data_IF_476564228016
#
_entry.id   IF_476564228016
#
_cell.length_a   1.000
_cell.length_b   1.000
_cell.length_c   1.000
_cell.angle_alpha   90.00
_cell.angle_beta   90.00
_cell.angle_gamma   90.00
#
_symmetry.space_group_name_H-M   'P 1'
#
loop_
_entity.id
_entity.type
_entity.pdbx_description
1 polymer ?
#
# COMPACT_ATOMS: atom_id res chain seq x y z
N UNK A 1 -7.27 23.44 23.87
CA UNK A 1 -6.78 22.08 24.43
C UNK A 1 -7.39 21.00 23.61
N UNK A 2 -7.13 20.80 21.94
CA UNK A 2 -7.88 19.75 20.96
C UNK A 2 -6.79 18.84 20.93
N UNK A 3 -7.06 17.63 21.73
CA UNK A 3 -6.44 16.19 21.59
C UNK A 3 -6.89 15.90 19.85
N UNK A 4 -6.28 16.38 18.71
CA UNK A 4 -6.12 15.78 17.76
C UNK A 4 -5.63 14.65 17.92
N UNK A 5 -6.48 13.59 18.32
CA UNK A 5 -6.01 12.58 18.15
C UNK A 5 -5.86 11.37 16.74
N UNK A 6 -4.93 10.70 16.34
CA UNK A 6 -5.67 10.22 14.64
C UNK A 6 -6.98 9.71 14.25
N UNK A 7 -7.95 9.82 15.22
CA UNK A 7 -9.36 10.11 14.91
C UNK A 7 -9.48 10.94 13.70
N UNK A 8 -9.04 12.21 13.65
CA UNK A 8 -8.55 12.76 12.12
C UNK A 8 -8.51 11.31 10.78
N UNK A 9 -7.36 10.68 11.13
CA UNK A 9 -7.11 9.85 9.80
C UNK A 9 -7.93 8.63 9.17
N UNK A 10 -8.88 8.12 9.99
CA UNK A 10 -10.28 7.34 9.94
C UNK A 10 -11.09 7.94 9.26
N UNK A 11 -11.49 9.07 9.54
CA UNK A 11 -13.10 9.78 9.37
C UNK A 11 -13.36 10.28 8.10
N UNK A 12 -12.18 10.00 6.95
CA UNK A 12 -12.33 10.79 5.68
C UNK A 12 -12.91 10.07 4.57
N UNK A 13 -12.52 8.42 5.09
CA UNK A 13 -12.95 7.62 3.28
C UNK A 13 -13.60 6.50 3.89
N UNK A 14 -15.49 7.32 3.48
CA UNK A 14 -16.34 5.75 3.72
C UNK A 14 -16.62 6.00 1.83
N UNK A 15 -15.79 4.88 1.04
CA UNK A 15 -15.81 4.23 0.02
C UNK A 15 -15.28 3.56 -0.47
N UNK A 16 -15.49 2.32 -1.44
CA UNK A 16 -14.69 1.90 -2.15
C UNK A 16 -12.92 1.77 -2.71
N UNK A 17 -11.89 1.20 -2.10
CA UNK A 17 -10.46 1.91 -2.82
C UNK A 17 -10.88 2.05 -4.49
N UNK A 18 -10.64 1.32 -5.07
CA UNK A 18 -11.12 1.13 -6.64
C UNK A 18 -11.98 1.59 -7.05
N UNK A 19 -13.18 2.30 -6.09
CA UNK A 19 -14.33 3.24 -7.14
C UNK A 19 -13.86 4.67 -7.14
N UNK A 20 -13.30 4.27 -5.68
CA UNK A 20 -12.78 6.12 -5.51
C UNK A 20 -11.62 6.69 -6.31
N UNK A 21 -10.76 5.70 -7.09
CA UNK A 21 -9.86 5.97 -7.56
C UNK A 21 -10.05 5.93 -8.98
N UNK A 22 -10.73 4.88 -9.80
CA UNK A 22 -11.83 5.34 -11.01
C UNK A 22 -12.12 6.68 -11.16
N UNK A 23 -13.27 7.17 -9.93
CA UNK A 23 -13.68 8.47 -9.70
C UNK A 23 -12.73 9.98 -10.28
N UNK A 24 -11.33 9.40 -9.06
CA UNK A 24 -10.31 10.08 -8.94
C UNK A 24 -10.03 10.59 -10.35
N UNK A 25 -9.38 9.65 -11.20
CA UNK A 25 -9.31 9.41 -12.41
C UNK A 25 -9.85 10.38 -13.83
N UNK A 26 -11.10 9.58 -13.73
CA UNK A 26 -12.36 10.32 -14.76
C UNK A 26 -12.31 12.04 -13.92
N UNK A 27 -12.27 11.91 -12.79
CA UNK A 27 -11.89 13.61 -12.45
C UNK A 27 -10.42 14.30 -13.07
N UNK A 28 -9.44 13.77 -12.84
CA UNK A 28 -8.51 14.21 -13.00
C UNK A 28 -8.46 14.29 -14.80
N UNK A 29 -8.50 13.13 -15.58
CA UNK A 29 -8.65 13.60 -16.79
C UNK A 29 -9.40 14.19 -17.52
N UNK A 30 -10.67 14.29 -17.40
CA UNK A 30 -11.03 15.23 -17.08
C UNK A 30 -10.79 16.93 -17.59
N UNK A 31 -10.23 17.02 -16.29
CA UNK A 31 -9.63 18.38 -16.21
C UNK A 31 -8.08 18.44 -17.14
N UNK A 32 -7.62 17.55 -17.61
CA UNK A 32 -6.05 17.88 -18.18
C UNK A 32 -6.76 17.69 -19.39
N UNK A 33 -8.19 17.31 -20.01
CA UNK A 33 -8.43 17.53 -21.52
C UNK A 33 -8.61 18.72 -21.45
N UNK A 34 -9.77 19.34 -20.48
CA UNK A 34 -9.85 20.57 -20.63
C UNK A 34 -8.61 21.63 -20.58
N UNK A 35 -7.72 21.45 -19.72
CA UNK A 35 -6.15 22.21 -19.98
C UNK A 35 -5.94 22.23 -21.55
N UNK A 36 -5.78 20.97 -21.94
CA UNK A 36 -5.04 20.72 -23.06
C UNK A 36 -6.04 21.43 -24.15
N UNK A 37 -7.42 21.39 -24.71
CA UNK A 37 -8.22 21.78 -25.31
C UNK A 37 -7.64 23.22 -25.52
N UNK A 38 -7.94 23.47 -24.32
CA UNK A 38 -7.78 25.78 -23.63
C UNK A 38 -6.29 25.93 -24.11
N UNK A 39 -5.58 24.83 -24.14
CA UNK A 39 -4.15 25.42 -24.24
C UNK A 39 -3.29 25.33 -25.33
N UNK A 40 -3.71 23.77 -26.48
CA UNK A 40 -3.51 23.39 -27.33
C UNK A 40 -4.72 23.37 -28.66
N UNK A 41 -5.29 22.51 -28.73
CA UNK A 41 -6.21 21.82 -29.62
C UNK A 41 -6.85 22.47 -30.41
N UNK A 42 -7.44 23.81 -29.36
CA UNK A 42 -8.71 24.21 -29.96
C UNK A 42 -7.83 25.92 -30.80
N UNK A 43 -6.68 25.97 -30.48
CA UNK A 43 -6.12 26.96 -30.99
C UNK A 43 -5.14 26.54 -32.18
N UNK A 44 -5.38 25.41 -32.87
CA UNK A 44 -4.49 24.90 -33.91
C UNK A 44 -5.33 23.64 -34.31
N UNK A 45 -7.23 24.09 -34.54
CA UNK A 45 -7.64 22.76 -34.83
C UNK A 45 -7.81 22.95 -36.52
N UNK A 46 -6.79 23.27 -37.21
CA UNK A 46 -6.33 22.57 -38.61
C UNK A 46 -5.14 21.63 -38.51
N UNK A 47 -4.64 22.10 -37.26
CA UNK A 47 -3.44 20.10 -36.93
C UNK A 47 -3.93 19.41 -36.08
N UNK A 48 -4.96 19.83 -35.09
CA UNK A 48 -6.16 18.97 -34.31
C UNK A 48 -7.41 19.31 -34.76
N UNK A 49 -8.09 18.36 -35.46
CA UNK A 49 -9.14 18.38 -35.80
C UNK A 49 -10.18 18.15 -34.78
N UNK A 50 -11.76 18.59 -34.22
CA UNK A 50 -12.27 18.46 -33.14
C UNK A 50 -12.69 16.84 -32.77
N UNK A 51 -13.48 16.63 -34.08
CA UNK A 51 -13.61 14.72 -34.35
C UNK A 51 -12.79 13.64 -34.26
N UNK A 52 -11.49 13.71 -34.17
CA UNK A 52 -10.26 12.96 -34.12
C UNK A 52 -9.59 13.52 -32.69
N UNK A 53 -9.85 14.80 -31.98
CA UNK A 53 -9.19 14.99 -30.58
C UNK A 53 -10.55 15.03 -29.65
N UNK A 54 -11.22 14.58 -29.62
CA UNK A 54 -12.60 14.65 -28.37
C UNK A 54 -11.67 14.01 -27.33
N UNK A 55 -13.02 13.99 -26.40
CA UNK A 55 -12.25 13.72 -24.88
C UNK A 55 -12.17 12.00 -24.83
N UNK A 56 -13.27 11.37 -25.55
CA UNK A 56 -13.50 9.81 -25.63
C UNK A 56 -12.26 9.62 -26.22
N UNK A 57 -11.36 10.06 -27.24
CA UNK A 57 -10.26 9.66 -28.07
C UNK A 57 -9.20 10.35 -27.04
N UNK A 58 -9.05 11.16 -26.38
CA UNK A 58 -8.06 11.60 -25.34
C UNK A 58 -8.06 10.18 -23.83
N UNK A 59 -9.16 9.72 -23.51
CA UNK A 59 -9.61 8.87 -23.08
C UNK A 59 -8.81 7.30 -23.20
N UNK A 60 -9.01 7.13 -24.79
CA UNK A 60 -9.07 6.03 -25.25
C UNK A 60 -7.11 5.81 -25.66
N UNK A 61 -6.58 7.05 -25.65
CA UNK A 61 -5.15 7.43 -25.60
C UNK A 61 -4.61 6.96 -24.43
N UNK A 62 -4.96 8.06 -23.51
CA UNK A 62 -4.71 7.62 -21.92
C UNK A 62 -4.73 6.17 -21.38
N UNK A 63 -6.05 5.52 -21.50
CA UNK A 63 -6.04 4.29 -21.01
C UNK A 63 -5.28 2.86 -21.87
N UNK A 64 -4.99 3.24 -23.17
CA UNK A 64 -3.79 2.65 -23.72
C UNK A 64 -2.36 2.92 -23.26
N UNK A 65 -1.87 4.10 -23.44
CA UNK A 65 -0.77 4.35 -23.09
C UNK A 65 -0.40 3.28 -21.08
N UNK A 66 -1.54 3.67 -20.15
CA UNK A 66 -1.52 2.88 -18.98
C UNK A 66 -1.57 1.76 -18.91
N UNK A 67 -2.37 1.00 -19.94
CA UNK A 67 -2.47 -0.44 -20.04
C UNK A 67 -1.55 -1.29 -20.45
N UNK A 68 -0.71 -0.70 -21.21
CA UNK A 68 0.02 -1.44 -22.40
C UNK A 68 2.03 -0.65 -22.27
N UNK A 69 1.77 -0.20 -21.25
CA UNK A 69 3.13 0.18 -20.31
C UNK A 69 3.36 -0.77 -19.45
N UNK A 70 4.61 -1.38 -19.50
CA UNK A 70 5.29 -2.17 -18.46
C UNK A 70 6.34 -1.87 -17.67
N UNK A 71 6.98 -1.72 -16.45
CA UNK A 71 8.25 -2.25 -16.40
C UNK A 71 9.02 -3.57 -16.96
N UNK A 72 10.56 -2.76 -17.27
CA UNK A 72 10.90 -1.51 -16.60
C UNK A 72 10.95 -0.36 -17.56
N UNK A 73 10.10 0.40 -18.54
CA UNK A 73 9.83 1.01 -19.54
C UNK A 73 8.44 1.63 -19.15
N UNK A 74 8.42 2.17 -17.51
CA UNK A 74 7.48 2.90 -17.04
C UNK A 74 7.86 4.31 -16.43
N UNK A 75 7.00 4.83 -16.24
CA UNK A 75 6.77 6.48 -15.80
C UNK A 75 7.96 7.43 -17.05
N UNK A 76 9.17 8.06 -16.58
CA UNK A 76 9.72 8.80 -16.81
C UNK A 76 10.39 8.26 -18.14
N UNK A 77 10.50 6.54 -18.30
CA UNK A 77 11.10 5.75 -19.69
C UNK A 77 10.22 5.02 -19.91
N UNK A 78 8.73 5.35 -20.43
CA UNK A 78 7.76 4.82 -20.85
C UNK A 78 7.66 4.74 -22.18
N UNK A 79 7.45 3.05 -22.66
CA UNK A 79 7.39 2.71 -24.23
C UNK A 79 6.32 1.65 -24.02
N UNK A 80 5.72 2.13 -25.13
CA UNK A 80 4.57 1.10 -26.10
C UNK A 80 5.40 0.19 -26.96
N UNK A 81 5.78 -1.10 -26.82
CA UNK A 81 6.53 -1.81 -27.43
C UNK A 81 4.98 -3.11 -27.88
N UNK A 82 5.34 -2.91 -29.57
CA UNK A 82 4.42 -3.50 -30.32
C UNK A 82 4.91 -4.68 -30.08
N UNK A 83 3.63 -6.07 -30.13
CA UNK A 83 4.05 -7.89 -29.96
C UNK A 83 4.33 -8.12 -28.84
N UNK A 84 5.15 -7.27 -28.10
CA UNK A 84 5.25 -7.23 -26.43
C UNK A 84 4.41 -7.35 -25.68
N UNK A 85 3.65 -6.20 -25.96
CA UNK A 85 2.23 -5.92 -25.16
C UNK A 85 1.41 -6.50 -25.70
N UNK A 86 1.12 -7.98 -26.57
CA UNK A 86 0.52 -8.53 -26.80
C UNK A 86 0.27 -9.54 -25.57
N UNK A 87 1.52 -9.76 -25.07
CA UNK A 87 1.46 -11.29 -24.11
C UNK A 87 0.34 -11.10 -23.11
N UNK A 88 -0.47 -12.03 -22.86
CA UNK A 88 -2.07 -12.11 -21.81
C UNK A 88 -0.98 -11.94 -20.52
N UNK A 89 -1.93 -11.36 -19.42
CA UNK A 89 -1.29 -11.50 -17.88
C UNK A 89 -1.78 -12.77 -17.58
N UNK A 90 -1.09 -12.95 -16.75
CA UNK A 90 -0.86 -14.09 -15.78
C UNK A 90 0.06 -13.92 -15.01
N UNK A 91 -0.44 -14.25 -13.24
CA UNK A 91 0.58 -13.61 -11.76
C UNK A 91 1.68 -14.57 -12.08
N UNK A 92 2.97 -14.40 -11.92
CA UNK A 92 4.13 -14.60 -11.74
C UNK A 92 4.25 -15.53 -12.93
N UNK A 93 4.39 -15.08 -13.86
CA UNK A 93 4.51 -15.50 -15.56
C UNK A 93 5.78 -14.42 -15.45
N UNK A 94 6.91 -14.48 -16.32
CA UNK A 94 7.58 -13.47 -16.62
C UNK A 94 7.30 -12.08 -16.95
N UNK A 95 8.21 -11.41 -16.49
CA UNK A 95 8.13 -9.64 -16.85
C UNK A 95 9.12 -9.38 -17.97
N UNK A 96 9.14 -8.74 -18.88
CA UNK A 96 9.83 -8.31 -19.88
C UNK A 96 11.00 -7.19 -19.44
N UNK A 97 12.19 -7.53 -20.23
CA UNK A 97 13.30 -6.57 -19.53
C UNK A 97 14.02 -5.76 -20.75
N UNK A 98 14.35 -5.03 -20.29
CA UNK A 98 14.91 -3.71 -21.05
C UNK A 98 16.34 -4.13 -21.27
N UNK A 99 16.85 -3.90 -22.40
CA UNK A 99 18.60 -4.22 -21.85
C UNK A 99 19.16 -3.99 -23.33
N UNK A 100 20.69 -4.31 -23.56
CA UNK A 100 21.42 -4.43 -24.90
C UNK A 100 20.58 -5.35 -25.81
N UNK A 101 20.39 -4.32 -27.30
CA UNK A 101 20.49 -5.36 -28.35
C UNK A 101 21.12 -6.58 -29.31
N UNK A 102 20.74 -7.27 -29.72
CA UNK A 102 21.80 -8.38 -30.46
C UNK A 102 23.33 -7.32 -31.11
N UNK A 103 24.37 -7.81 -30.18
CA UNK A 103 25.72 -7.57 -31.01
C UNK A 103 26.26 -5.94 -30.35
N UNK A 104 25.67 -5.40 -29.28
CA UNK A 104 25.12 -4.56 -28.70
C UNK A 104 24.91 -3.21 -29.55
N UNK A 105 23.86 -3.52 -30.87
CA UNK A 105 23.77 -2.05 -31.54
C UNK A 105 22.04 -1.98 -30.82
N UNK A 106 21.64 -0.66 -29.99
CA UNK A 106 20.75 0.03 -29.76
C UNK A 106 19.90 -0.93 -28.52
N UNK A 107 19.04 -0.22 -28.02
CA UNK A 107 18.59 -1.23 -26.91
C UNK A 107 17.33 -2.63 -27.79
N UNK A 108 16.91 -3.21 -26.54
CA UNK A 108 15.70 -4.14 -26.97
C UNK A 108 14.96 -4.51 -25.95
N UNK A 109 13.76 -4.63 -25.60
CA UNK A 109 12.97 -5.60 -24.85
C UNK A 109 13.04 -7.16 -25.00
N UNK A 110 12.99 -7.70 -24.23
CA UNK A 110 13.04 -8.74 -24.81
C UNK A 110 12.10 -9.68 -23.46
N UNK A 111 11.15 -10.64 -23.54
CA UNK A 111 10.08 -11.45 -23.10
C UNK A 111 10.78 -12.81 -23.15
N UNK A 112 11.77 -13.36 -22.04
CA UNK A 112 11.93 -14.69 -22.18
C UNK A 112 10.67 -15.53 -21.59
N UNK A 113 10.75 -16.90 -22.05
CA UNK A 113 9.65 -17.74 -21.62
C UNK A 113 10.12 -18.63 -20.39
N UNK A 114 9.87 -18.81 -18.92
CA UNK A 114 10.59 -19.77 -18.10
C UNK A 114 10.42 -21.01 -17.97
N UNK A 115 8.69 -21.34 -18.76
CA UNK A 115 8.43 -22.44 -18.93
C UNK A 115 8.33 -23.10 -20.26
N UNK A 116 8.19 -24.22 -20.51
CA UNK A 116 7.23 -24.66 -22.02
C UNK A 116 6.21 -23.90 -22.03
N UNK A 117 6.09 -24.35 -23.62
CA UNK A 117 4.08 -23.79 -23.79
C UNK A 117 4.33 -24.85 -24.79
N UNK A 118 2.70 -25.34 -24.86
CA UNK A 118 2.90 -26.48 -26.06
C UNK A 118 1.68 -25.03 -27.41
N UNK A 119 1.93 -26.03 -28.34
CA UNK A 119 1.45 -25.36 -29.45
C UNK A 119 0.01 -25.13 -29.36
N UNK A 120 0.13 -23.23 -29.93
CA UNK A 120 -1.51 -22.90 -29.77
C UNK A 120 -1.95 -22.55 -28.16
N UNK A 121 -1.11 -22.97 -27.24
CA UNK A 121 -0.91 -21.57 -26.27
C UNK A 121 -0.63 -20.95 -26.05
N UNK A 122 -1.32 -19.88 -25.46
CA UNK A 122 -1.21 -17.79 -25.30
C UNK A 122 0.53 -17.98 -24.57
N UNK A 123 1.28 -16.76 -24.60
CA UNK A 123 2.60 -16.58 -24.68
C UNK A 123 1.92 -15.35 -23.00
N UNK A 124 2.41 -15.99 -21.80
CA UNK A 124 1.81 -15.05 -20.48
C UNK A 124 2.77 -14.16 -20.30
N UNK A 125 2.80 -13.03 -19.18
CA UNK A 125 3.59 -12.17 -18.58
C UNK A 125 2.82 -11.69 -17.83
N UNK A 126 3.46 -10.98 -16.41
CA UNK A 126 2.84 -10.74 -15.07
C UNK A 126 3.14 -8.90 -15.26
N UNK A 127 1.50 -8.20 -15.21
CA UNK A 127 1.46 -6.94 -15.54
C UNK A 127 1.82 -6.40 -14.36
N UNK A 128 1.85 -7.09 -13.66
CA UNK A 128 1.78 -6.23 -12.05
C UNK A 128 2.58 -7.23 -10.57
N UNK A 129 3.53 -7.84 -10.91
CA UNK A 129 4.12 -8.55 -9.92
C UNK A 129 3.90 -8.35 -8.75
N UNK A 130 3.21 -8.62 -7.48
CA UNK A 130 3.22 -8.10 -6.53
C UNK A 130 1.99 -7.38 -6.12
N UNK A 131 1.33 -6.61 -7.40
CA UNK A 131 0.30 -5.64 -7.18
C UNK A 131 -1.05 -6.47 -7.03
N UNK A 132 -1.69 -5.84 -6.13
CA UNK A 132 -3.07 -6.58 -6.35
C UNK A 132 -4.02 -6.63 -7.11
N UNK A 133 -5.03 -7.50 -7.72
CA UNK A 133 -6.12 -7.53 -8.33
C UNK A 133 -6.46 -6.25 -8.49
N UNK A 134 -6.89 -5.24 -7.77
CA UNK A 134 -7.81 -3.84 -7.81
C UNK A 134 -6.32 -3.22 -8.79
N UNK A 135 -5.39 -3.18 -8.43
CA UNK A 135 -4.71 -2.20 -9.25
C UNK A 135 -3.98 -2.73 -10.56
N UNK A 136 -4.22 -4.01 -10.42
CA UNK A 136 -3.62 -5.01 -11.83
C UNK A 136 -5.42 -4.46 -12.82
N UNK A 137 -6.13 -4.46 -12.20
CA UNK A 137 -7.48 -4.02 -12.65
C UNK A 137 -7.74 -2.54 -13.30
N UNK A 138 -7.09 -2.16 -12.05
CA UNK A 138 -7.15 -0.41 -12.67
C UNK A 138 -6.41 0.12 -13.67
N UNK A 139 -5.22 -0.74 -13.83
CA UNK A 139 -4.62 -0.23 -14.83
C UNK A 139 -4.35 -0.61 -15.95
N UNK A 140 -4.71 -2.08 -16.25
CA UNK A 140 -4.60 -2.72 -17.54
C UNK A 140 -6.18 -3.38 -17.76
N UNK A 141 -6.99 -3.41 -16.97
CA UNK A 141 -8.03 -3.40 -17.61
C UNK A 141 -8.57 -5.23 -17.48
N UNK A 142 -7.99 -6.05 -16.90
CA UNK A 142 -7.38 -7.51 -16.71
C UNK A 142 -7.13 -8.40 -15.37
N UNK A 143 -7.67 -9.28 -15.16
CA UNK A 143 -7.54 -10.41 -13.88
C UNK A 143 -7.01 -11.12 -14.49
N UNK A 144 -6.11 -11.88 -13.43
CA UNK A 144 -5.72 -13.59 -13.25
C UNK A 144 -6.90 -14.12 -12.15
N UNK A 145 -7.80 -14.71 -13.06
CA UNK A 145 -8.67 -15.49 -12.19
C UNK A 145 -8.40 -16.88 -11.63
N UNK A 146 -7.09 -17.49 -12.16
CA UNK A 146 -6.72 -18.71 -11.37
C UNK A 146 -6.02 -18.62 -10.16
N UNK A 147 -5.00 -17.59 -10.44
CA UNK A 147 -4.07 -16.55 -9.56
C UNK A 147 -5.11 -15.29 -8.65
N UNK A 148 -6.38 -15.00 -7.79
CA UNK A 148 -6.59 -13.82 -7.12
C UNK A 148 -5.39 -13.47 -6.18
N UNK A 149 -5.36 -12.24 -6.77
CA UNK A 149 -4.83 -11.55 -5.41
C UNK A 149 -5.70 -10.64 -4.39
N UNK A 150 -6.57 -10.96 -3.64
CA UNK A 150 -7.53 -9.70 -3.40
C UNK A 150 -6.46 -9.05 -2.71
N UNK A 151 -7.10 -8.11 -1.67
CA UNK A 151 -6.54 -6.81 -0.80
C UNK A 151 -6.96 -5.55 -0.71
N UNK A 152 -6.82 -4.96 0.29
CA UNK A 152 -7.06 -3.57 0.49
C UNK A 152 -6.28 -2.17 0.57
N UNK A 153 -5.60 -1.54 -0.64
CA UNK A 153 -4.71 -0.15 -0.49
C UNK A 153 -5.09 0.61 0.61
N UNK A 154 -4.00 0.78 1.39
CA UNK A 154 -4.60 1.57 2.56
C UNK A 154 -3.41 2.80 2.45
N UNK A 155 -3.90 4.23 2.33
CA UNK A 155 -3.02 5.32 2.50
C UNK A 155 -3.36 5.66 3.71
N UNK A 156 -2.41 6.49 4.32
CA UNK A 156 -1.84 7.05 5.22
C UNK A 156 -1.21 8.14 5.43
N UNK A 157 -1.28 9.43 5.69
CA UNK A 157 -0.74 10.66 5.59
C UNK A 157 -0.45 10.93 7.02
N UNK A 158 0.57 11.54 7.24
CA UNK A 158 0.81 12.29 8.70
C UNK A 158 0.72 13.69 8.63
N UNK A 159 -0.52 13.87 9.40
CA UNK A 159 -1.30 15.34 9.44
C UNK A 159 -0.65 16.37 9.33
N UNK A 160 -0.66 17.47 8.37
CA UNK A 160 0.18 18.60 8.17
C UNK A 160 0.20 19.45 9.94
N UNK A 161 -1.07 19.31 10.27
CA UNK A 161 -1.56 19.80 11.58
C UNK A 161 -0.93 19.05 12.82
N UNK A 162 -0.23 17.82 12.63
CA UNK A 162 0.12 17.45 14.23
C UNK A 162 1.79 18.31 14.52
N UNK A 163 1.40 18.26 15.80
CA UNK A 163 2.16 19.37 17.04
C UNK A 163 3.82 18.99 16.82
N UNK A 164 3.90 17.79 16.46
CA UNK A 164 5.25 17.04 15.97
C UNK A 164 5.80 16.21 14.68
N UNK A 165 5.23 17.40 13.94
CA UNK A 165 5.00 17.01 12.40
C UNK A 165 6.53 16.99 11.86
N UNK A 166 7.18 17.75 12.27
CA UNK A 166 8.31 17.94 11.76
C UNK A 166 9.40 16.75 12.16
N UNK A 167 9.15 16.17 13.43
CA UNK A 167 9.87 15.66 13.72
C UNK A 167 9.49 14.15 13.35
N UNK A 168 8.37 14.09 13.25
CA UNK A 168 7.75 12.48 12.80
C UNK A 168 8.32 12.53 11.37
N UNK A 169 8.23 13.68 10.58
CA UNK A 169 8.51 13.51 9.11
C UNK A 169 10.37 13.20 8.76
N UNK A 170 11.03 13.84 9.40
CA UNK A 170 12.37 13.64 9.66
C UNK A 170 12.76 12.16 10.01
N UNK A 171 12.16 11.54 10.66
CA UNK A 171 12.13 9.77 11.19
C UNK A 171 11.43 8.96 10.02
N UNK A 172 10.53 9.25 9.34
CA UNK A 172 10.00 9.01 7.96
C UNK A 172 10.93 8.79 6.91
N UNK A 173 11.65 10.18 6.42
CA UNK A 173 12.63 10.22 5.74
C UNK A 173 13.77 9.50 5.84
N UNK A 174 13.92 9.44 7.09
CA UNK A 174 15.51 8.61 7.44
C UNK A 174 15.31 7.37 7.38
N UNK A 175 14.13 6.66 7.29
CA UNK A 175 13.53 5.44 7.07
C UNK A 175 13.35 5.33 5.48
N UNK A 176 13.46 5.81 4.53
CA UNK A 176 13.24 5.37 3.60
C UNK A 176 11.66 5.97 2.84
N UNK A 177 11.17 6.05 4.21
CA UNK A 177 9.61 6.29 4.32
C UNK A 177 9.13 8.16 4.16
N UNK A 178 7.58 8.33 3.20
CA UNK A 178 7.22 9.17 3.19
C UNK A 178 6.13 10.18 4.14
N UNK A 179 5.49 10.82 4.10
CA UNK A 179 4.61 11.53 4.78
C UNK A 179 3.13 10.90 4.01
N UNK A 180 3.59 10.69 2.97
CA UNK A 180 1.62 10.32 2.37
C UNK A 180 2.42 8.54 2.01
N UNK A 181 2.45 7.62 2.90
CA UNK A 181 2.75 6.26 2.78
C UNK A 181 1.49 5.57 1.97
N UNK A 182 1.81 4.15 1.68
CA UNK A 182 0.73 3.36 1.13
C UNK A 182 1.14 1.76 1.10
N UNK A 183 0.43 1.43 1.92
CA UNK A 183 0.59 0.18 2.71
C UNK A 183 -0.48 -0.93 2.11
N UNK A 184 -0.32 -2.39 1.40
CA UNK A 184 -1.14 -3.21 1.36
C UNK A 184 -1.82 -4.01 2.14
N UNK A 185 -3.17 -4.29 2.70
CA UNK A 185 -3.43 -4.86 3.74
C UNK A 185 -4.23 -6.48 3.05
N UNK A 186 -3.67 -7.92 2.83
CA UNK A 186 -4.06 -9.02 2.56
C UNK A 186 -4.87 -9.87 3.46
N UNK A 187 -5.69 -10.90 2.94
CA UNK A 187 -6.52 -11.47 3.47
C UNK A 187 -5.82 -12.23 4.04
N UNK A 188 -5.65 -13.09 5.25
CA UNK A 188 -5.29 -13.59 5.86
C UNK A 188 -3.67 -13.43 6.52
N UNK A 189 -3.23 -12.49 6.49
CA UNK A 189 -1.72 -11.90 6.53
C UNK A 189 -1.85 -10.91 7.71
N UNK A 190 -0.61 -10.65 8.47
CA UNK A 190 -0.68 -9.84 9.42
C UNK A 190 -0.29 -8.77 8.96
N UNK A 191 -0.51 -7.70 9.32
CA UNK A 191 -0.49 -6.26 8.96
C UNK A 191 1.62 -5.88 8.83
N UNK A 192 1.78 -5.64 8.07
CA UNK A 192 3.68 -5.32 7.90
C UNK A 192 4.15 -4.53 8.75
N UNK A 193 5.60 -4.95 9.19
CA UNK A 193 6.00 -4.11 10.84
C UNK A 193 6.30 -2.42 10.20
N UNK A 194 6.41 -2.47 9.31
CA UNK A 194 6.44 -0.98 8.42
C UNK A 194 5.12 -0.39 8.96
N UNK A 195 3.85 -0.94 8.16
CA UNK A 195 2.65 -0.17 8.64
C UNK A 195 2.46 -0.05 10.45
N UNK A 196 2.76 -1.35 11.05
CA UNK A 196 2.89 -0.87 12.56
C UNK A 196 3.40 0.03 13.22
N UNK A 197 4.72 0.25 12.56
CA UNK A 197 5.74 1.39 12.55
C UNK A 197 5.11 2.90 12.47
N UNK A 198 4.67 3.15 11.16
CA UNK A 198 4.11 4.01 11.10
C UNK A 198 3.13 4.67 11.70
N UNK A 199 1.81 3.66 11.83
CA UNK A 199 0.93 3.54 12.96
C UNK A 199 0.84 4.67 14.33
N UNK A 200 2.42 3.58 15.02
CA UNK A 200 2.57 4.25 16.28
C UNK A 200 3.53 5.44 16.23
N UNK A 201 3.96 5.50 15.20
CA UNK A 201 4.73 7.17 14.99
C UNK A 201 3.47 8.08 14.92
N UNK A 202 2.77 7.49 13.92
CA UNK A 202 1.31 8.47 14.10
C UNK A 202 0.69 8.79 15.36
N UNK A 203 0.45 7.98 16.08
CA UNK A 203 -0.05 7.69 17.49
C UNK A 203 0.77 8.63 18.69
N UNK A 204 2.44 8.54 18.00
CA UNK A 204 3.26 9.04 19.19
C UNK A 204 2.76 10.36 19.55
N UNK A 205 2.41 10.31 21.32
CA UNK A 205 2.15 11.51 22.09
C UNK A 205 1.92 11.41 23.37
N UNK A 206 2.32 12.68 23.97
CA UNK A 206 1.86 12.55 25.67
C UNK A 206 3.11 12.00 26.23
N UNK A 207 3.05 11.35 27.13
CA UNK A 207 4.77 10.87 27.87
C UNK A 207 5.41 9.90 26.84
N UNK A 208 4.97 9.55 25.73
CA UNK A 208 5.65 8.39 25.02
C UNK A 208 6.56 9.57 23.77
N UNK A 209 6.37 11.05 23.91
CA UNK A 209 6.66 11.91 22.94
C UNK A 209 8.26 11.97 23.18
N UNK A 210 8.89 11.90 23.81
CA UNK A 210 10.54 12.16 24.39
C UNK A 210 11.00 10.98 23.26
N UNK A 211 10.42 9.90 22.24
CA UNK A 211 11.21 9.36 21.78
C UNK A 211 11.55 10.08 20.17
N UNK A 212 10.76 11.50 20.36
CA UNK A 212 10.65 12.42 19.38
C UNK A 212 13.06 13.14 19.62
N UNK A 213 12.67 12.56 20.53
CA UNK A 213 13.97 14.04 20.82
C UNK A 213 15.62 13.71 20.11
N UNK A 214 15.87 14.46 19.53
CA UNK A 214 17.62 14.24 18.94
C UNK A 214 18.41 13.54 19.33
N UNK A 215 18.59 13.44 20.61
CA UNK A 215 19.10 11.68 21.49
C UNK A 215 18.66 10.69 20.25
N UNK A 216 17.63 10.27 20.30
CA UNK A 216 16.75 9.10 19.48
C UNK A 216 16.49 9.48 18.28
N UNK A 217 17.45 9.99 17.44
CA UNK A 217 16.93 10.37 15.99
C UNK A 217 17.42 9.29 14.96
N UNK A 218 18.29 8.66 15.69
CA UNK A 218 18.77 7.73 14.22
C UNK A 218 18.31 6.10 14.72
N UNK A 219 17.47 6.04 16.22
CA UNK A 219 17.11 4.69 16.07
C UNK A 219 15.61 4.97 16.52
N UNK A 220 15.08 5.99 16.68
CA UNK A 220 13.36 6.14 16.92
C UNK A 220 12.44 5.22 15.54
N UNK A 221 13.10 5.40 14.83
CA UNK A 221 12.56 4.20 13.53
C UNK A 221 12.22 2.52 14.17
N UNK A 222 13.47 2.33 14.65
CA UNK A 222 14.08 0.78 15.21
C UNK A 222 12.77 0.99 16.80
N UNK A 223 12.34 1.68 17.31
CA UNK A 223 12.04 1.88 18.41
C UNK A 223 10.24 1.50 17.89
N UNK A 224 9.76 2.18 16.68
CA UNK A 224 8.11 2.10 16.53
C UNK A 224 8.16 0.22 15.44
N UNK A 225 9.59 -0.11 15.24
CA UNK A 225 9.23 -1.55 14.95
C UNK A 225 8.68 -2.19 15.92
N UNK A 226 8.61 -2.04 17.55
CA UNK A 226 8.51 -2.23 18.38
C UNK A 226 7.00 -1.80 19.11
N UNK A 227 6.75 -2.47 20.22
CA UNK A 227 5.33 -2.37 20.80
C UNK A 227 6.11 -0.48 21.66
N UNK A 228 5.57 0.29 21.43
CA UNK A 228 5.66 1.65 22.25
C UNK A 228 5.63 1.69 23.98
N UNK A 229 4.25 2.17 23.99
CA UNK A 229 3.76 1.91 25.60
C UNK A 229 2.14 1.24 25.09
N UNK A 230 2.01 1.00 26.19
CA UNK A 230 0.58 0.09 26.22
C UNK A 230 -1.35 1.10 25.32
N UNK A 231 -0.63 2.90 25.80
CA UNK A 231 -1.42 3.89 25.20
C UNK A 231 -1.14 4.14 23.95
N UNK A 232 -0.12 4.11 23.24
CA UNK A 232 0.18 3.96 22.06
C UNK A 232 -0.01 2.63 21.14
N UNK A 233 -0.41 1.69 21.51
CA UNK A 233 -0.32 0.76 21.39
C UNK A 233 -2.12 0.85 21.08
N UNK A 234 -2.85 0.64 22.22
CA UNK A 234 -4.54 1.14 22.32
C UNK A 234 -5.42 1.99 21.28
N UNK A 235 -4.24 3.30 21.25
CA UNK A 235 -4.22 3.90 19.77
C UNK A 235 -4.53 3.30 18.68
N UNK A 236 -3.65 2.96 18.14
CA UNK A 236 -2.90 2.57 17.07
C UNK A 236 -4.05 1.08 16.73
N UNK A 237 -4.67 0.02 17.96
CA UNK A 237 -5.54 -0.89 17.60
C UNK A 237 -7.38 -0.35 17.40
N UNK A 238 -7.23 1.02 18.37
CA UNK A 238 -8.75 1.20 17.96
C UNK A 238 -8.58 1.94 16.42
N UNK A 239 -7.84 3.13 16.10
CA UNK A 239 -7.60 3.36 14.65
C UNK A 239 -8.10 2.48 13.87
N UNK A 240 -7.25 1.41 13.80
CA UNK A 240 -7.01 1.05 12.46
C UNK A 240 -8.66 -0.20 12.58
N UNK A 241 -9.06 -0.50 13.66
CA UNK A 241 -9.95 -1.01 14.12
C UNK A 241 -11.49 -0.22 13.14
N UNK A 242 -11.52 0.73 13.99
CA UNK A 242 -12.81 1.51 13.52
C UNK A 242 -12.48 2.20 12.09
N UNK A 243 -11.13 2.59 11.38
CA UNK A 243 -11.13 2.87 10.36
C UNK A 243 -11.74 1.33 9.13
N UNK A 244 -11.29 0.38 9.65
CA UNK A 244 -11.53 -0.88 8.99
C UNK A 244 -13.21 -0.93 8.96
N UNK A 245 -13.66 -1.20 10.19
CA UNK A 245 -15.19 -1.13 10.79
C UNK A 245 -15.92 -0.01 9.80
N UNK A 246 -15.48 0.72 9.35
CA UNK A 246 -16.14 2.64 8.70
C UNK A 246 -15.88 1.70 6.98
N UNK A 247 -14.52 1.64 6.55
CA UNK A 247 -14.41 1.14 5.29
C UNK A 247 -15.30 0.18 4.86
N UNK A 248 -15.89 -1.36 5.66
CA UNK A 248 -17.08 -2.21 5.37
C UNK A 248 -17.88 -1.53 5.68
N UNK A 249 -18.59 -0.96 6.54
CA UNK A 249 -19.62 -0.20 5.95
C UNK A 249 -20.25 0.26 5.03
N UNK A 250 -19.27 1.24 4.14
CA UNK A 250 -19.20 1.65 2.90
C UNK A 250 -19.45 0.84 1.69
N UNK A 251 -19.25 -0.26 2.09
CA UNK A 251 -19.67 -1.44 1.05
C UNK A 251 -21.62 -1.49 0.88
N UNK A 252 -22.03 -1.52 -0.50
CA UNK A 252 -23.27 -2.07 -0.12
C UNK A 252 -22.95 -3.38 -0.49
N UNK A 253 -23.52 -3.83 0.51
CA UNK A 253 -23.81 -6.05 1.14
C UNK A 253 -22.78 -6.32 1.39
N UNK A 254 -22.65 -7.28 2.65
CA UNK A 254 -21.75 -8.15 2.97
C UNK A 254 -20.95 -8.70 2.19
N UNK A 255 -19.68 -9.73 2.57
CA UNK A 255 -18.77 -10.65 1.85
C UNK A 255 -20.07 -11.79 1.52
N UNK A 256 -20.98 -11.98 2.17
CA UNK A 256 -22.01 -13.31 1.59
C UNK A 256 -22.62 -12.84 0.43
N UNK A 257 -22.61 -11.64 0.28
CA UNK A 257 -23.75 -10.95 -0.76
C UNK A 257 -22.92 -11.13 -2.21
N UNK A 258 -21.91 -10.76 -2.10
CA UNK A 258 -20.50 -11.32 -3.66
C UNK A 258 -20.02 -12.28 -3.33
N UNK A 259 -19.84 -13.37 -2.94
CA UNK A 259 -20.00 -14.51 -2.63
C UNK A 259 -21.07 -15.22 -3.99
N UNK A 260 -22.34 -14.97 -3.68
CA UNK A 260 -23.61 -15.26 -4.29
C UNK A 260 -23.21 -14.81 -5.63
N UNK A 261 -22.76 -12.88 -5.88
CA UNK A 261 -22.84 -12.43 -6.87
C UNK A 261 -21.39 -12.81 -8.10
N UNK A 262 -20.14 -13.53 -7.50
CA UNK A 262 -19.56 -14.54 -8.22
C UNK A 262 -19.80 -15.74 -8.63
N UNK A 263 -20.72 -16.70 -8.00
CA UNK A 263 -21.20 -17.36 -8.61
C UNK A 263 -22.11 -17.35 -9.83
N UNK A 264 -23.15 -16.09 -9.31
CA UNK A 264 -24.10 -15.79 -10.42
C UNK A 264 -23.68 -14.76 -12.11
N UNK A 265 -22.32 -14.34 -11.95
CA UNK A 265 -22.03 -13.28 -12.74
C UNK A 265 -21.34 -14.01 -13.80
N UNK A 266 -21.37 -13.77 -15.41
CA UNK A 266 -20.66 -14.29 -16.23
C UNK A 266 -19.17 -14.27 -15.90
N UNK A 267 -18.55 -14.82 -16.49
CA UNK A 267 -16.78 -15.29 -15.78
C UNK A 267 -16.52 -14.12 -17.49
N UNK A 268 -15.58 -13.48 -16.60
CA UNK A 268 -14.42 -12.44 -17.68
C UNK A 268 -15.45 -11.50 -18.00
N UNK A 269 -16.37 -11.02 -17.34
CA UNK A 269 -17.03 -9.78 -17.38
C UNK A 269 -16.46 -8.49 -16.49
N UNK A 270 -17.06 -7.28 -17.08
CA UNK A 270 -16.50 -6.29 -16.09
C UNK A 270 -17.36 -6.33 -14.64
N UNK A 271 -18.77 -6.65 -15.03
CA UNK A 271 -19.71 -6.93 -13.18
C UNK A 271 -18.32 -8.23 -12.56
N UNK A 272 -17.91 -9.45 -13.04
CA UNK A 272 -17.33 -10.60 -12.40
C UNK A 272 -15.92 -9.81 -12.26
N UNK A 273 -15.28 -9.31 -12.52
CA UNK A 273 -14.16 -8.14 -11.85
C UNK A 273 -14.06 -7.52 -10.85
N UNK A 274 -15.33 -6.51 -11.26
CA UNK A 274 -15.58 -5.57 -9.98
C UNK A 274 -16.41 -6.26 -9.03
N UNK A 275 -17.06 -7.31 -9.17
CA UNK A 275 -17.00 -8.59 -8.10
C UNK A 275 -16.01 -9.15 -7.17
N UNK A 276 -15.23 -9.81 -7.89
CA UNK A 276 -13.69 -10.31 -7.54
C UNK A 276 -13.21 -9.29 -6.35
N UNK A 277 -12.97 -7.80 -7.01
CA UNK A 277 -11.92 -6.96 -6.70
C UNK A 277 -12.58 -6.72 -5.22
N UNK A 278 -13.99 -6.38 -5.31
CA UNK A 278 -14.72 -6.02 -3.90
C UNK A 278 -15.00 -6.79 -2.93
N UNK A 279 -14.73 -8.30 -3.55
CA UNK A 279 -14.60 -9.16 -2.55
C UNK A 279 -13.39 -9.37 -1.85
N UNK A 280 -12.77 -9.30 -2.35
CA UNK A 280 -11.11 -9.06 -1.80
C UNK A 280 -10.93 -8.49 -0.60
N UNK A 281 -11.45 -7.23 -1.55
CA UNK A 281 -11.05 -5.86 -0.22
C UNK A 281 -11.89 -6.11 0.62
N UNK A 282 -13.24 -6.28 0.90
CA UNK A 282 -13.72 -6.94 2.08
C UNK A 282 -13.31 -8.18 3.27
N UNK A 283 -12.62 -8.99 2.23
CA UNK A 283 -11.79 -9.93 2.84
C UNK A 283 -10.79 -9.28 3.46
N UNK A 284 -9.74 -9.02 3.07
CA UNK A 284 -8.82 -8.27 3.49
C UNK A 284 -9.01 -7.26 4.96
N UNK A 285 -10.18 -6.13 4.58
CA UNK A 285 -10.60 -5.62 5.49
C UNK A 285 -11.00 -6.12 7.02
N UNK A 286 -11.87 -7.55 6.93
CA UNK A 286 -12.47 -7.87 7.51
C UNK A 286 -11.04 -8.90 8.41
N UNK A 287 -10.10 -9.72 7.47
CA UNK A 287 -9.66 -10.41 8.15
C UNK A 287 -8.51 -9.45 8.83
N UNK A 288 -8.02 -8.26 8.65
CA UNK A 288 -7.58 -7.05 8.52
C UNK A 288 -8.06 -6.72 10.49
N UNK A 289 -9.30 -6.60 10.31
CA UNK A 289 -10.57 -5.60 11.60
C UNK A 289 -10.15 -7.23 12.70
N UNK A 290 -10.30 -8.26 12.33
CA UNK A 290 -9.94 -9.45 13.34
C UNK A 290 -8.79 -9.45 13.96
N UNK A 291 -8.01 -9.43 13.33
CA UNK A 291 -6.34 -9.26 13.64
C UNK A 291 -6.13 -8.23 14.74
N UNK A 292 -6.46 -6.82 13.97
CA UNK A 292 -6.16 -5.71 15.45
C UNK A 292 -6.93 -5.88 16.70
N UNK A 293 -8.73 -6.81 16.60
CA UNK A 293 -9.29 -6.85 17.87
C UNK A 293 -8.58 -7.84 18.70
N UNK A 294 -7.78 -9.21 18.15
CA UNK A 294 -7.12 -10.17 18.68
C UNK A 294 -6.52 -9.60 19.15
N UNK A 295 -5.51 -8.98 19.28
CA UNK A 295 -4.50 -8.30 19.71
C UNK A 295 -4.41 -7.25 20.54
N UNK A 296 -5.99 -6.57 20.56
CA UNK A 296 -5.93 -5.66 21.67
C UNK A 296 -6.39 -6.52 22.80
N UNK A 297 -6.99 -7.38 23.19
CA UNK A 297 -7.53 -8.08 23.78
C UNK A 297 -5.97 -8.79 24.95
N UNK A 298 -4.63 -9.00 24.25
CA UNK A 298 -3.47 -9.08 24.57
C UNK A 298 -2.14 -8.29 24.78
N UNK A 299 -2.92 -6.65 24.59
CA UNK A 299 -2.20 -5.81 24.68
C UNK A 299 -1.60 -5.95 26.45
N UNK A 300 -1.72 -6.58 27.18
CA UNK A 300 -1.22 -6.46 28.74
C UNK A 300 -0.19 -7.67 28.84
N UNK A 301 0.21 -8.41 27.73
CA UNK A 301 0.90 -9.42 27.18
C UNK A 301 1.96 -8.83 26.53
N UNK A 302 2.15 -7.90 26.24
CA UNK A 302 3.19 -6.92 25.24
C UNK A 302 3.94 -6.62 25.93
N UNK A 303 5.48 -6.46 25.73
CA UNK A 303 6.62 -5.70 26.56
C UNK A 303 6.79 -4.77 25.61
N UNK A 304 6.95 -3.42 26.01
CA UNK A 304 6.76 -2.20 25.73
C UNK A 304 8.42 -1.66 25.90
N UNK A 305 8.34 -0.28 25.48
CA UNK A 305 10.04 0.75 25.18
C UNK A 305 10.70 0.27 26.39
N UNK A 306 10.16 0.83 27.17
CA UNK A 306 10.93 0.87 29.12
C UNK A 306 11.03 -0.61 29.92
N UNK A 307 10.51 -1.91 29.65
CA UNK A 307 10.56 -3.17 29.71
C UNK A 307 11.87 -3.52 28.49
N UNK A 308 11.92 -3.10 27.95
CA UNK A 308 13.20 -3.61 26.40
C UNK A 308 14.20 -3.34 26.98
N UNK A 309 14.27 -1.69 27.35
CA UNK A 309 15.29 -1.05 28.29
C UNK A 309 15.70 -1.11 29.15
N UNK A 310 15.10 -1.89 30.02
CA UNK A 310 15.22 -2.78 30.98
C UNK A 310 16.55 -3.70 31.23
N UNK A 311 15.95 -3.77 30.37
CA UNK A 311 16.17 -5.94 30.06
C UNK A 311 17.52 -5.40 29.51
N UNK A 312 17.84 -4.88 28.07
CA UNK A 312 19.18 -4.03 28.45
C UNK A 312 20.19 -3.85 29.44
N UNK A 313 20.03 -3.66 30.56
CA UNK A 313 20.83 -2.80 31.41
C UNK A 313 22.01 -3.98 31.76
N UNK A 314 21.86 -5.08 31.65
CA UNK A 314 23.11 -5.71 32.30
C UNK A 314 22.59 -6.04 33.38
N UNK A 315 21.67 -6.38 34.36
CA UNK A 315 22.13 -6.04 35.88
C UNK A 315 22.49 -7.51 36.40
N UNK A 316 22.99 -8.26 36.00
CA UNK A 316 23.49 -9.95 36.52
C UNK A 316 24.34 -10.06 34.83
N UNK A 317 25.64 -9.80 35.50
CA UNK A 317 27.02 -10.48 34.29
C UNK A 317 26.83 -11.62 34.24
N UNK A 318 27.56 -12.42 32.82
CA UNK A 318 27.22 -13.12 32.41
C UNK A 318 27.19 -14.75 33.36
N UNK A 319 27.91 -14.40 34.36
CA UNK A 319 28.22 -15.89 35.56
C UNK A 319 26.81 -15.49 36.26
N UNK A 320 25.63 -14.48 36.10
CA UNK A 320 24.09 -14.56 36.88
C UNK A 320 24.78 -13.31 38.26
N UNK A 321 25.75 -12.86 38.60
CA UNK A 321 26.18 -11.84 39.51
C UNK A 321 26.02 -10.54 39.49
N UNK A 322 25.05 -9.65 40.43
CA UNK A 322 24.84 -8.35 40.50
C UNK A 322 26.26 -7.22 40.60
N UNK A 323 26.48 -6.02 39.86
CA UNK A 323 26.97 -5.71 40.56
C UNK A 323 27.42 -5.17 42.28
N UNK A 324 26.05 -5.26 42.99
CA UNK A 324 25.68 -5.24 44.33
C UNK A 324 26.09 -6.66 45.00
N UNK A 325 26.82 -8.10 44.08
CA UNK A 325 26.71 -8.95 45.28
C UNK A 325 28.17 -9.08 46.53
N UNK A 326 29.22 -8.00 45.57
CA UNK A 326 30.23 -7.56 46.72
C UNK A 326 30.10 -6.43 47.10
N UNK A 327 29.08 -5.60 47.48
CA UNK A 327 28.61 -4.44 48.06
C UNK A 327 28.42 -4.92 49.33
N UNK A 328 27.72 -6.00 50.00
CA UNK A 328 26.99 -6.46 50.80
C UNK A 328 27.80 -7.19 51.70
N UNK A 329 28.86 -8.50 50.77
CA UNK A 329 29.88 -8.76 51.60
C UNK A 329 30.62 -8.42 53.13
N UNK A 330 31.09 -7.08 52.57
CA UNK A 330 31.76 -6.72 53.33
C UNK A 330 30.80 -5.84 54.19
N UNK A 331 29.86 -6.11 55.25
CA UNK A 331 29.23 -5.49 55.86
C UNK A 331 29.93 -3.84 57.08
N UNK A 332 29.14 -2.94 56.40
CA UNK A 332 29.70 -2.08 57.04
C UNK A 332 29.57 -2.34 59.10
N UNK A 333 30.64 -3.03 59.50
CA UNK A 333 30.45 -2.77 61.03
C UNK A 333 31.46 -1.73 61.37
#
# INVERSE_FOLDING_TARGET
MQLVTARSVARGQPLVSVLLSVQGYRQFFEAKYAELDAGLLSQHRDVFPADMYSYDRFLWAVGTVRARTHAPLDGAASALVPLADLAAHRRGAPQWRAGGGLFGRGQAVTLEAERDYAAGELVDMDYGAGKLDSQVLLDHGVLDADSPQGGFVLNLELPPEDRFFDDKADILEQSGLTTDAQFTLLVDREPSEQLLGFLRLLNLSGMDAFLLEPLFRNEAWGFMLAPVSEANERAVYQSMADGCRAALQGYAGGIEADLRAARSTPPGSRLAMAVQVRLGEKEALDSTLRWFEARADRIASLEFYQERRLKTLGLLDDDGASTYDTFFKDGIA
#
